data_IF_176038764994
#
_entry.id   IF_176038764994
#
_cell.length_a   1.000
_cell.length_b   1.000
_cell.length_c   1.000
_cell.angle_alpha   90.00
_cell.angle_beta   90.00
_cell.angle_gamma   90.00
#
_symmetry.space_group_name_H-M   'P 1'
#
loop_
_entity.id
_entity.type
_entity.pdbx_description
1 polymer ?
#
# COMPACT_ATOMS: atom_id res chain seq x y z
N UNK A 1 -24.18 11.93 2.29
CA UNK A 1 -23.07 11.08 3.73
C UNK A 1 -22.21 12.39 4.27
N UNK A 2 -21.93 11.58 5.17
CA UNK A 2 -21.35 12.66 6.24
C UNK A 2 -19.52 12.61 6.51
N UNK A 3 -19.15 13.66 5.87
CA UNK A 3 -17.80 13.83 5.51
C UNK A 3 -17.03 13.56 6.95
N UNK A 4 -16.16 12.14 6.82
CA UNK A 4 -15.58 11.64 8.63
C UNK A 4 -13.78 12.69 8.35
N UNK A 5 -13.81 13.50 9.57
CA UNK A 5 -12.28 14.15 9.52
C UNK A 5 -11.05 12.81 9.53
N UNK A 6 -10.41 13.50 8.63
CA UNK A 6 -8.78 12.71 8.85
C UNK A 6 -8.21 12.18 10.23
N UNK A 7 -8.11 13.58 11.40
CA UNK A 7 -7.99 13.13 12.51
C UNK A 7 -8.96 12.42 13.33
N UNK A 8 -9.91 11.94 12.92
CA UNK A 8 -10.25 10.75 13.61
C UNK A 8 -9.60 9.58 13.52
N UNK A 9 -9.04 9.41 12.52
CA UNK A 9 -8.06 8.25 12.16
C UNK A 9 -6.66 8.70 12.83
N UNK A 10 -5.88 9.76 12.80
CA UNK A 10 -4.92 10.49 13.62
C UNK A 10 -5.07 9.61 14.94
N UNK A 11 -5.97 10.38 15.40
CA UNK A 11 -6.35 10.08 17.18
C UNK A 11 -6.53 8.06 17.30
N UNK A 12 -6.94 7.62 16.65
CA UNK A 12 -7.22 6.07 16.62
C UNK A 12 -5.80 5.15 16.09
N UNK A 13 -4.44 5.79 15.96
CA UNK A 13 -3.04 5.55 15.79
C UNK A 13 -2.17 5.87 16.58
N UNK A 14 -1.03 5.55 17.17
CA UNK A 14 -0.03 5.69 17.91
C UNK A 14 0.84 7.03 17.65
N UNK A 15 1.27 7.78 18.73
CA UNK A 15 1.39 9.38 18.67
C UNK A 15 2.88 9.05 17.60
N UNK A 16 3.47 7.90 17.60
CA UNK A 16 4.66 7.55 16.81
C UNK A 16 4.90 7.29 15.59
N UNK A 17 3.58 6.61 15.20
CA UNK A 17 2.80 6.12 13.76
C UNK A 17 2.27 7.80 12.86
N UNK A 18 1.67 8.74 13.76
CA UNK A 18 1.08 9.80 13.50
C UNK A 18 1.98 10.91 12.03
N UNK A 19 3.13 11.21 12.69
CA UNK A 19 4.10 11.90 11.40
C UNK A 19 3.84 11.13 10.49
N UNK A 20 4.19 9.85 9.99
CA UNK A 20 4.39 9.01 9.11
C UNK A 20 3.19 8.88 7.88
N UNK A 21 1.92 8.81 8.95
CA UNK A 21 0.87 9.22 8.38
C UNK A 21 0.01 10.18 7.69
N UNK A 22 0.45 10.69 8.46
CA UNK A 22 0.12 12.50 7.72
C UNK A 22 0.97 12.63 6.73
N UNK A 23 2.76 12.08 6.48
CA UNK A 23 3.03 12.13 5.45
C UNK A 23 2.59 11.51 4.13
N UNK A 24 2.23 10.15 4.30
CA UNK A 24 1.68 9.33 3.43
C UNK A 24 0.63 9.69 3.07
N UNK A 25 -0.29 10.47 3.82
CA UNK A 25 -1.85 11.02 3.32
C UNK A 25 -1.20 12.09 2.49
N UNK A 26 -0.53 13.14 2.62
CA UNK A 26 -0.16 14.89 1.97
C UNK A 26 0.31 14.22 0.65
N UNK A 27 1.33 12.94 0.48
CA UNK A 27 1.84 12.45 -0.90
C UNK A 27 0.85 12.22 -1.53
N UNK A 28 -0.18 11.34 -1.36
CA UNK A 28 -1.29 10.68 -1.92
C UNK A 28 -2.38 11.76 -2.63
N UNK A 29 -2.92 12.58 -1.76
CA UNK A 29 -3.43 13.82 -1.99
C UNK A 29 -2.92 14.55 -2.90
N UNK A 30 -1.75 15.32 -2.82
CA UNK A 30 -0.80 16.04 -3.96
C UNK A 30 -0.70 15.16 -5.15
N UNK A 31 -0.38 13.78 -5.05
CA UNK A 31 -0.15 13.14 -6.46
C UNK A 31 -2.15 12.40 -6.69
N UNK A 32 -2.73 13.21 -6.70
CA UNK A 32 -4.22 13.61 -7.14
C UNK A 32 -4.82 11.96 -6.74
N UNK A 33 -4.97 11.49 -5.85
CA UNK A 33 -5.67 10.93 -5.15
C UNK A 33 -6.61 10.85 -4.12
N UNK A 34 -7.69 10.85 -4.19
CA UNK A 34 -9.59 11.02 -3.69
C UNK A 34 -8.85 10.27 -1.90
N UNK A 35 -9.38 10.80 -0.98
CA UNK A 35 -9.20 9.90 0.60
C UNK A 35 -10.89 9.40 0.60
N UNK A 36 -10.86 8.44 0.84
CA UNK A 36 -12.35 7.94 1.63
C UNK A 36 -11.94 7.25 3.00
N UNK A 37 -12.52 8.03 3.60
CA UNK A 37 -12.37 7.40 5.49
C UNK A 37 -13.88 6.38 5.56
N UNK A 38 -13.95 5.22 6.00
CA UNK A 38 -15.43 4.90 6.50
C UNK A 38 -15.30 4.09 8.01
N UNK A 39 -15.76 4.54 9.26
CA UNK A 39 -16.07 3.97 10.19
C UNK A 39 -16.53 2.63 10.30
N UNK A 40 -15.81 1.80 11.01
CA UNK A 40 -16.23 0.19 10.82
C UNK A 40 -16.12 -0.06 12.61
N UNK A 41 -16.83 -1.20 12.95
CA UNK A 41 -16.55 -2.15 14.63
C UNK A 41 -15.23 -1.96 15.25
N UNK A 42 -14.44 -1.98 14.03
CA UNK A 42 -12.78 -1.84 14.55
C UNK A 42 -11.70 -0.51 13.85
N UNK A 43 -12.62 0.66 14.44
CA UNK A 43 -11.92 2.21 13.90
C UNK A 43 -12.11 2.20 12.21
N UNK A 44 -11.40 3.04 12.11
CA UNK A 44 -11.61 3.74 10.78
C UNK A 44 -10.73 3.03 9.48
N UNK A 45 -11.20 3.00 8.56
CA UNK A 45 -10.86 2.67 7.20
C UNK A 45 -10.35 3.98 6.13
N UNK A 46 -8.98 3.91 5.74
CA UNK A 46 -8.70 5.31 4.98
C UNK A 46 -8.22 4.35 3.96
N UNK A 47 -8.62 4.94 2.68
CA UNK A 47 -7.93 4.04 1.78
C UNK A 47 -8.02 5.76 0.24
N UNK A 48 -7.54 5.27 -0.34
CA UNK A 48 -6.79 6.28 -1.61
C UNK A 48 -7.11 5.92 -3.17
N UNK A 49 -7.86 6.49 -3.57
CA UNK A 49 -8.46 5.93 -5.06
C UNK A 49 -8.00 7.17 -5.94
N UNK A 50 -6.92 6.65 -6.99
CA UNK A 50 -6.75 7.66 -7.94
C UNK A 50 -7.89 8.15 -9.02
N UNK A 51 -7.96 9.81 -8.76
CA UNK A 51 -8.91 10.58 -9.03
C UNK A 51 -9.46 10.16 -10.61
N UNK A 52 -8.18 9.74 -11.59
CA UNK A 52 -8.57 9.79 -13.07
C UNK A 52 -9.27 8.15 -13.07
N UNK A 53 -8.63 6.98 -13.01
CA UNK A 53 -9.24 5.86 -12.48
C UNK A 53 -9.99 4.96 -11.68
N UNK A 54 -10.50 5.97 -10.45
CA UNK A 54 -10.95 5.52 -9.47
C UNK A 54 -10.78 4.29 -8.78
N UNK A 55 -9.55 3.81 -9.00
CA UNK A 55 -8.82 2.46 -8.86
C UNK A 55 -8.54 3.15 -7.10
N UNK A 56 -8.46 2.03 -6.32
CA UNK A 56 -7.35 2.10 -4.71
C UNK A 56 -6.19 2.29 -5.16
N UNK A 57 -5.44 2.88 -5.20
CA UNK A 57 -3.84 3.23 -5.30
C UNK A 57 -2.79 2.80 -3.46
N UNK A 58 -3.84 3.24 -2.44
CA UNK A 58 -3.19 2.88 -1.45
C UNK A 58 -4.55 2.91 -0.02
N UNK A 59 -4.00 2.25 1.06
CA UNK A 59 -5.03 1.76 2.02
C UNK A 59 -4.38 1.34 3.63
N UNK A 60 -4.88 2.44 4.40
CA UNK A 60 -4.01 1.98 5.75
C UNK A 60 -4.59 1.20 6.28
N UNK A 61 -3.92 -0.26 7.31
CA UNK A 61 -4.34 -0.87 8.11
C UNK A 61 -3.80 -0.95 9.32
N UNK A 62 -4.85 -0.75 10.16
CA UNK A 62 -4.41 -0.88 11.58
C UNK A 62 -4.76 -2.39 11.97
N UNK A 63 -3.48 -2.73 12.48
CA UNK A 63 -3.55 -4.16 13.20
C UNK A 63 -3.12 -3.64 15.08
N UNK A 64 -3.28 -5.13 15.38
CA UNK A 64 -2.69 -5.05 16.93
C UNK A 64 -1.08 -4.61 16.80
N UNK A 65 -0.64 -5.07 16.09
CA UNK A 65 0.80 -5.14 15.96
C UNK A 65 1.22 -3.94 15.10
N UNK A 66 0.51 -2.36 14.89
CA UNK A 66 0.73 -1.03 14.70
C UNK A 66 -0.25 -0.98 13.29
N UNK A 67 0.53 -0.03 12.55
CA UNK A 67 -0.48 0.74 11.63
C UNK A 67 0.76 0.27 10.32
N UNK A 68 -0.29 -0.38 8.75
CA UNK A 68 0.31 -0.54 7.81
C UNK A 68 0.19 -0.04 6.51
N UNK A 69 1.04 -0.03 5.44
CA UNK A 69 -0.27 0.76 4.61
C UNK A 69 -0.30 -0.85 3.01
N UNK A 70 -1.12 -0.40 2.77
CA UNK A 70 -1.04 -1.24 1.17
C UNK A 70 -0.97 -0.69 0.72
N UNK A 71 0.06 -0.83 -0.39
CA UNK A 71 0.26 -0.11 -1.77
C UNK A 71 -0.29 -0.83 -2.62
N UNK A 72 -0.66 -0.43 -3.92
CA UNK A 72 -1.36 -1.20 -4.91
C UNK A 72 -1.93 -0.89 -6.15
N UNK A 73 -0.22 -0.73 -7.08
CA UNK A 73 -0.12 0.75 -8.02
C UNK A 73 -1.01 0.05 -9.13
N UNK A 74 -1.28 0.82 -9.68
CA UNK A 74 -1.28 0.33 -10.92
C UNK A 74 -0.82 -0.42 -12.08
N UNK A 75 -1.09 -1.39 -12.78
CA UNK A 75 -0.61 -1.90 -14.07
C UNK A 75 -0.22 -0.96 -15.10
N UNK A 76 0.71 -1.33 -16.16
CA UNK A 76 2.25 -1.77 -15.30
C UNK A 76 2.90 -1.76 -14.41
N UNK A 77 3.28 -2.56 -13.84
CA UNK A 77 4.12 -1.53 -12.37
C UNK A 77 5.31 -2.81 -12.12
N UNK A 78 6.39 -2.49 -12.26
CA UNK A 78 7.61 -3.16 -11.84
C UNK A 78 8.39 -2.41 -10.48
N UNK A 79 8.99 -3.39 -9.48
CA UNK A 79 9.36 -3.16 -8.22
C UNK A 79 10.73 -3.44 -8.32
N UNK A 80 11.26 -4.39 -9.39
CA UNK A 80 12.91 -5.04 -9.49
C UNK A 80 14.15 -4.02 -9.04
N UNK A 81 13.65 -2.63 -9.39
CA UNK A 81 15.05 -1.68 -8.82
C UNK A 81 14.54 -1.27 -7.28
N UNK A 82 13.39 -0.93 -7.09
CA UNK A 82 12.83 -1.13 -5.53
C UNK A 82 13.07 -1.94 -4.56
N UNK A 83 13.33 -2.98 -5.00
CA UNK A 83 12.74 -4.51 -4.45
C UNK A 83 14.18 -4.96 -3.95
N UNK A 84 15.70 -4.10 -5.05
CA UNK A 84 16.66 -4.44 -4.52
C UNK A 84 17.29 -4.21 -3.49
N UNK A 85 16.85 -2.98 -3.25
CA UNK A 85 17.09 -1.57 -2.21
C UNK A 85 16.88 -2.14 -0.74
N UNK A 86 15.17 -2.93 -0.76
CA UNK A 86 14.34 -2.94 0.47
C UNK A 86 14.91 -3.10 1.52
N UNK A 87 15.11 -3.07 2.87
CA UNK A 87 15.33 -3.77 3.82
C UNK A 87 14.74 -5.25 4.16
N UNK A 88 15.55 -5.82 5.50
CA UNK A 88 15.09 -7.15 5.24
C UNK A 88 13.65 -7.44 5.72
N UNK A 89 13.02 -6.28 6.77
CA UNK A 89 12.07 -6.67 7.14
C UNK A 89 10.83 -6.47 5.92
N UNK A 90 10.61 -5.85 5.57
CA UNK A 90 9.67 -5.28 4.46
C UNK A 90 10.28 -6.80 2.89
N UNK A 91 11.44 -6.90 2.81
CA UNK A 91 11.67 -8.46 2.07
C UNK A 91 11.11 -9.61 2.33
N UNK A 92 10.79 -9.80 3.75
CA UNK A 92 10.76 -10.91 4.32
C UNK A 92 8.67 -10.56 4.77
N UNK A 93 8.12 -9.20 4.40
CA UNK A 93 6.64 -9.20 4.59
C UNK A 93 6.17 -9.43 3.01
N UNK A 94 7.18 -9.06 1.84
CA UNK A 94 6.66 -9.17 0.72
C UNK A 94 6.84 -10.77 0.43
N UNK A 95 7.61 -11.92 0.63
CA UNK A 95 8.05 -13.11 0.84
C UNK A 95 6.77 -13.81 1.37
N UNK A 96 6.35 -13.24 2.39
CA UNK A 96 5.61 -13.68 3.40
C UNK A 96 3.84 -13.72 2.54
N UNK A 97 3.83 -13.28 2.33
CA UNK A 97 2.64 -12.80 1.30
C UNK A 97 1.67 -13.89 0.57
N UNK A 98 0.93 -14.31 0.94
CA UNK A 98 0.28 -15.17 -0.22
C UNK A 98 -0.13 -15.21 -1.75
N UNK A 99 0.32 -16.38 -1.99
CA UNK A 99 1.08 -16.51 -3.66
C UNK A 99 -0.53 -15.89 -4.39
N UNK A 100 -0.56 -15.52 -5.90
CA UNK A 100 -1.68 -15.14 -6.52
C UNK A 100 -2.62 -16.26 -6.87
N UNK A 101 -3.44 -16.71 -6.24
CA UNK A 101 -4.18 -17.94 -6.93
C UNK A 101 -4.80 -16.86 -8.53
N UNK A 102 -4.88 -15.84 -8.79
CA UNK A 102 -5.35 -15.88 -9.58
C UNK A 102 -4.14 -15.37 -11.38
N UNK A 103 -2.77 -15.48 -11.01
CA UNK A 103 -1.86 -15.89 -11.74
C UNK A 103 -1.22 -17.10 -12.02
N UNK A 104 -2.11 -18.06 -10.66
CA UNK A 104 -1.91 -19.85 -11.22
C UNK A 104 -3.08 -20.00 -12.08
N UNK A 105 -4.59 -19.64 -11.93
CA UNK A 105 -5.26 -20.33 -12.56
C UNK A 105 -6.68 -18.83 -12.08
N UNK A 106 -6.86 -18.31 -13.37
CA UNK A 106 -7.86 -16.99 -13.45
C UNK A 106 -8.97 -16.96 -13.07
N UNK A 107 -9.80 -18.70 -12.90
CA UNK A 107 -11.09 -18.35 -12.23
C UNK A 107 -11.50 -19.28 -10.57
N UNK A 108 -9.93 -19.28 -9.95
CA UNK A 108 -10.26 -19.80 -8.56
C UNK A 108 -9.99 -18.34 -7.33
N UNK A 109 -10.02 -17.15 -8.07
CA UNK A 109 -9.79 -15.58 -7.28
C UNK A 109 -10.89 -14.89 -7.83
N UNK A 110 -11.19 -14.05 -6.58
CA UNK A 110 -12.49 -13.49 -6.78
C UNK A 110 -12.88 -12.39 -8.29
N UNK A 111 -13.52 -12.78 -9.02
CA UNK A 111 -14.01 -12.22 -10.70
C UNK A 111 -13.88 -10.63 -10.13
N UNK A 112 -13.76 -9.68 -9.29
CA UNK A 112 -13.76 -8.19 -9.21
C UNK A 112 -11.98 -8.29 -8.66
N UNK A 113 -11.32 -9.30 -8.55
CA UNK A 113 -9.64 -9.45 -8.56
C UNK A 113 -8.96 -8.86 -9.92
N UNK A 114 -8.02 -7.98 -9.35
CA UNK A 114 -7.16 -7.24 -10.68
C UNK A 114 -5.86 -7.84 -11.21
N UNK A 115 -5.54 -8.87 -10.37
CA UNK A 115 -4.47 -9.96 -10.17
C UNK A 115 -3.43 -9.44 -9.83
N UNK A 116 -3.03 -10.46 -9.14
CA UNK A 116 -1.44 -10.68 -8.02
C UNK A 116 -0.36 -9.26 -9.06
N UNK A 117 0.75 -9.42 -8.40
CA UNK A 117 2.28 -8.59 -8.61
C UNK A 117 3.23 -9.98 -8.95
N UNK A 118 4.13 -9.86 -9.79
CA UNK A 118 5.45 -10.70 -9.89
C UNK A 118 6.45 -9.57 -9.83
N UNK A 119 7.30 -10.07 -8.89
CA UNK A 119 8.77 -9.31 -9.21
C UNK A 119 10.32 -9.88 -8.19
N UNK A 120 10.96 -9.84 -8.42
CA UNK A 120 11.92 -10.40 -8.21
C UNK A 120 12.91 -10.29 -6.74
N UNK A 121 12.93 -10.71 -5.79
CA UNK A 121 13.71 -10.84 -4.19
C UNK A 121 15.11 -11.56 -4.29
N UNK A 122 16.28 -11.31 -4.31
CA UNK A 122 17.23 -12.09 -3.92
C UNK A 122 17.21 -12.93 -5.04
N UNK A 123 17.40 -12.91 -6.21
CA UNK A 123 17.29 -13.69 -7.54
C UNK A 123 16.15 -14.81 -7.97
N UNK A 124 15.27 -14.45 -6.70
CA UNK A 124 13.95 -15.62 -6.75
C UNK A 124 13.04 -14.79 -7.34
N UNK A 125 12.04 -14.84 -7.99
CA UNK A 125 10.93 -14.53 -8.42
C UNK A 125 9.56 -15.08 -7.64
N UNK A 126 8.65 -14.26 -7.24
CA UNK A 126 7.11 -13.92 -6.37
C UNK A 126 6.55 -13.86 -6.77
N UNK A 127 5.29 -14.48 -7.02
CA UNK A 127 4.30 -13.86 -7.68
C UNK A 127 2.79 -14.26 -6.13
N UNK A 128 2.73 -12.93 -5.89
CA UNK A 128 2.03 -12.35 -4.83
C UNK A 128 0.94 -11.76 -4.74
N UNK A 129 -0.52 -12.17 -4.18
CA UNK A 129 -1.63 -11.71 -4.53
C UNK A 129 -1.67 -9.94 -3.61
N UNK A 130 -2.30 -9.52 -4.58
CA UNK A 130 -2.49 -7.43 -4.28
C UNK A 130 -2.71 -7.26 -2.88
N UNK A 131 -3.18 -8.28 -2.12
CA UNK A 131 -4.01 -7.71 -1.01
C UNK A 131 -2.81 -7.62 0.28
N UNK A 132 -1.82 -8.85 0.09
CA UNK A 132 -0.38 -8.86 0.72
C UNK A 132 0.84 -8.29 -0.03
N UNK A 133 0.74 -8.25 -1.52
CA UNK A 133 2.49 -7.78 -2.06
C UNK A 133 3.32 -7.11 -1.69
N UNK A 134 2.64 -5.86 -1.50
CA UNK A 134 3.15 -4.65 -0.61
C UNK A 134 1.75 -4.31 0.69
N UNK A 135 2.46 -5.20 1.63
CA UNK A 135 2.06 -4.62 2.83
C UNK A 135 2.72 -4.23 3.96
N UNK A 136 3.31 -2.72 3.65
CA UNK A 136 4.34 -2.85 5.26
C UNK A 136 4.05 -1.81 6.42
N UNK A 137 4.78 -2.19 7.18
CA UNK A 137 4.80 -1.72 8.34
C UNK A 137 5.17 -0.14 8.60
N UNK A 138 4.48 1.02 8.65
CA UNK A 138 4.65 2.02 8.78
C UNK A 138 5.40 2.33 9.65
N UNK A 139 6.52 2.58 9.58
CA UNK A 139 7.97 2.79 10.43
C UNK A 139 8.80 4.03 10.02
N UNK A 140 9.99 4.48 11.06
CA UNK A 140 10.72 5.25 10.05
C UNK A 140 11.78 4.56 9.20
N UNK A 141 11.76 3.33 9.72
CA UNK A 141 13.39 2.79 8.90
C UNK A 141 12.70 2.21 7.27
N UNK A 142 11.16 2.01 7.41
CA UNK A 142 9.90 1.53 6.01
C UNK A 142 9.86 2.64 5.06
N UNK A 143 10.16 3.96 5.64
CA UNK A 143 9.53 5.55 5.16
C UNK A 143 9.88 5.80 4.50
N UNK A 144 11.65 6.14 4.08
CA UNK A 144 11.81 6.01 2.66
C UNK A 144 11.19 5.07 1.48
N UNK A 145 11.04 3.56 1.64
CA UNK A 145 10.68 3.00 0.74
C UNK A 145 9.49 3.08 0.26
N UNK A 146 8.24 3.44 1.40
CA UNK A 146 7.13 3.52 1.47
C UNK A 146 6.93 4.80 0.48
N UNK A 147 8.05 5.47 0.60
CA UNK A 147 7.20 7.08 -0.19
C UNK A 147 7.85 6.52 -2.15
N UNK A 148 9.48 5.87 -1.98
CA UNK A 148 9.57 5.37 -3.79
C UNK A 148 8.33 4.82 -4.55
N UNK A 149 8.15 3.53 -3.49
CA UNK A 149 7.01 2.63 -3.85
C UNK A 149 5.34 3.55 -3.91
N UNK A 150 4.96 4.29 -3.64
CA UNK A 150 3.89 5.17 -3.89
C UNK A 150 3.86 6.44 -4.92
N UNK A 151 5.68 6.87 -5.03
CA UNK A 151 5.61 8.05 -5.80
C UNK A 151 5.67 7.42 -7.84
N UNK A 152 6.50 6.26 -7.58
CA UNK A 152 6.72 5.27 -8.56
C UNK A 152 5.22 4.70 -9.16
N UNK A 153 4.30 4.11 -7.92
CA UNK A 153 3.00 4.08 -8.28
C UNK A 153 2.08 4.88 -8.56
N UNK A 154 2.85 6.72 -8.56
CA UNK A 154 1.87 7.77 -9.51
C UNK A 154 2.18 7.69 -10.34
N UNK A 155 3.55 7.71 -10.88
CA UNK A 155 3.62 8.04 -11.59
C UNK A 155 4.41 9.64 -11.49
N UNK A 156 5.30 9.49 -10.17
CA UNK A 156 5.87 11.06 -9.97
C UNK A 156 6.70 10.53 -9.88
N UNK A 157 7.92 11.45 -11.10
CA UNK A 157 8.74 11.58 -11.39
C UNK A 157 9.60 12.27 -9.96
N UNK A 158 10.36 11.71 -9.07
CA UNK A 158 11.77 12.17 -8.17
C UNK A 158 11.93 12.92 -9.23
N UNK A 159 12.28 14.32 -9.16
CA UNK A 159 13.15 15.61 -9.66
C UNK A 159 14.58 15.32 -8.78
N UNK A 160 15.51 15.13 -9.14
CA UNK A 160 17.26 14.97 -8.80
C UNK A 160 17.00 16.11 -8.27
#
# INVERSE_FOLDING_TARGET
MKEIPFDNFINNISEAETPFAVKIDNMLLQGNCLREIKEGASGYSVTYKSSSTKKTVAAFVCRKTGLKIRITPPKPFSCDDLCADLPDNMKKDMKRGNDCKRLSDASVCNQRCLMGYTFTIDDKLYQKCRSMAFLFSVTEENMPYITKFIQKGLGIETSV
#
